data_IF_339079536901
#
_entry.id   IF_339079536901
#
_cell.length_a   1.000
_cell.length_b   1.000
_cell.length_c   1.000
_cell.angle_alpha   90.00
_cell.angle_beta   90.00
_cell.angle_gamma   90.00
#
_symmetry.space_group_name_H-M   'P 1'
#
loop_
_entity.id
_entity.type
_entity.pdbx_description
1 polymer ?
#
# COMPACT_ATOMS: atom_id res chain seq x y z
N UNK A 1 1.10 -8.80 37.99
CA UNK A 1 1.16 -7.67 36.62
C UNK A 1 1.30 -6.58 37.40
N UNK A 2 1.94 -5.65 37.54
CA UNK A 2 2.16 -4.43 38.29
C UNK A 2 1.23 -3.84 37.38
N UNK A 3 0.28 -3.01 38.19
CA UNK A 3 -0.70 -2.18 36.99
C UNK A 3 0.18 -1.04 37.09
N UNK A 4 0.41 -1.08 35.87
CA UNK A 4 1.30 0.54 35.18
C UNK A 4 0.37 1.66 36.05
N UNK A 5 0.98 3.02 35.73
CA UNK A 5 0.42 3.92 36.28
C UNK A 5 0.08 4.29 34.62
N UNK A 6 -1.59 5.13 34.85
CA UNK A 6 -2.16 5.63 34.11
C UNK A 6 -1.25 6.63 32.97
N UNK A 7 -0.35 7.14 33.56
CA UNK A 7 1.08 7.49 32.89
C UNK A 7 1.88 6.80 32.18
N UNK A 8 1.95 5.73 32.60
CA UNK A 8 3.12 4.27 31.95
C UNK A 8 2.28 4.07 30.88
N UNK A 9 0.70 3.60 31.01
CA UNK A 9 0.27 2.92 30.06
C UNK A 9 0.09 3.87 28.82
N UNK A 10 -0.08 5.50 28.78
CA UNK A 10 -0.30 6.26 27.61
C UNK A 10 1.06 6.56 27.24
N UNK A 11 2.24 5.96 27.59
CA UNK A 11 3.24 6.46 27.24
C UNK A 11 3.64 5.19 26.50
N UNK A 12 3.32 3.95 26.89
CA UNK A 12 3.79 2.50 26.04
C UNK A 12 2.84 2.19 24.97
N UNK A 13 1.45 2.87 24.95
CA UNK A 13 0.78 2.65 24.16
C UNK A 13 1.30 4.02 22.87
N UNK A 14 1.77 4.96 23.18
CA UNK A 14 2.28 6.21 22.25
C UNK A 14 3.91 4.84 21.17
N UNK A 15 4.57 4.31 22.58
CA UNK A 15 5.93 3.89 21.39
C UNK A 15 5.04 2.65 20.71
N UNK A 16 4.55 1.87 21.26
CA UNK A 16 4.34 0.57 20.74
C UNK A 16 3.35 1.01 19.13
N UNK A 17 2.36 1.84 19.52
CA UNK A 17 1.88 2.68 18.02
C UNK A 17 2.74 3.44 16.90
N UNK A 18 4.31 4.15 17.35
CA UNK A 18 4.81 4.52 16.93
C UNK A 18 5.72 3.64 16.02
N UNK A 19 6.36 2.88 16.78
CA UNK A 19 7.26 1.41 16.48
C UNK A 19 6.51 0.54 15.54
N UNK A 20 5.40 0.09 15.78
CA UNK A 20 4.76 -0.77 14.71
C UNK A 20 4.05 -0.33 13.48
N UNK A 21 3.86 1.61 13.19
CA UNK A 21 3.94 2.39 12.31
C UNK A 21 4.91 2.08 11.59
N UNK A 22 5.69 2.23 12.12
CA UNK A 22 6.93 2.55 11.68
C UNK A 22 8.18 1.97 10.97
N UNK A 23 7.58 0.40 11.38
CA UNK A 23 8.55 -0.66 10.98
C UNK A 23 7.64 -1.56 9.57
N UNK A 24 6.13 -1.29 9.90
CA UNK A 24 5.02 -2.13 8.61
C UNK A 24 5.28 -0.63 7.68
N UNK A 25 5.47 0.25 7.65
CA UNK A 25 5.56 1.19 6.85
C UNK A 25 7.03 1.18 5.92
N UNK A 26 7.55 1.39 6.38
CA UNK A 26 9.49 0.89 6.46
C UNK A 26 9.08 -0.57 5.66
N UNK A 27 8.97 -1.45 5.76
CA UNK A 27 8.84 -2.68 5.20
C UNK A 27 8.02 -2.56 3.76
N UNK A 28 7.01 -2.14 3.59
CA UNK A 28 5.95 -1.75 2.46
C UNK A 28 6.90 -1.05 1.71
N UNK A 29 7.52 -0.20 1.99
CA UNK A 29 7.92 0.94 1.29
C UNK A 29 9.08 0.47 0.14
N UNK A 30 9.64 -0.64 1.53
CA UNK A 30 11.27 -0.84 0.39
C UNK A 30 11.12 -2.25 -0.41
N UNK A 31 9.99 -3.30 0.70
CA UNK A 31 9.20 -4.39 -0.84
C UNK A 31 9.03 -3.71 -2.40
N UNK A 32 8.14 -2.41 -1.85
CA UNK A 32 7.28 -1.54 -3.45
C UNK A 32 8.74 -1.34 -3.81
N UNK A 33 9.48 -0.72 -3.42
CA UNK A 33 10.77 -0.05 -4.19
C UNK A 33 11.65 -1.41 -4.93
N UNK A 34 11.70 -2.28 -4.39
CA UNK A 34 12.55 -3.64 -4.65
C UNK A 34 11.64 -4.41 -6.10
N UNK A 35 10.32 -4.29 -5.89
CA UNK A 35 9.57 -4.52 -6.92
C UNK A 35 9.51 -3.65 -8.23
N UNK A 36 9.57 -2.49 -8.07
CA UNK A 36 10.01 -1.54 -9.14
C UNK A 36 10.91 -1.69 -9.55
N UNK A 37 12.32 -2.00 -9.17
CA UNK A 37 13.41 -1.63 -9.55
C UNK A 37 13.95 -2.80 -10.49
N UNK A 38 13.51 -4.21 -10.05
CA UNK A 38 13.43 -5.31 -10.85
C UNK A 38 12.32 -4.88 -12.16
N UNK A 39 11.20 -4.87 -11.83
CA UNK A 39 10.07 -4.44 -13.00
C UNK A 39 11.06 -2.99 -14.06
N UNK A 40 11.47 -2.69 -13.21
CA UNK A 40 12.27 -1.43 -14.59
C UNK A 40 13.58 -2.02 -15.77
N UNK A 41 14.46 -3.16 -14.72
CA UNK A 41 15.47 -3.57 -15.77
C UNK A 41 14.87 -4.14 -16.35
N UNK A 42 13.59 -4.91 -16.30
CA UNK A 42 12.89 -5.92 -17.47
C UNK A 42 12.19 -4.94 -18.66
N UNK A 43 11.53 -4.02 -18.15
CA UNK A 43 11.18 -3.01 -18.88
C UNK A 43 12.24 -2.54 -19.70
N UNK A 44 13.67 -2.07 -19.46
CA UNK A 44 14.63 -1.64 -20.25
C UNK A 44 15.29 -2.72 -21.78
N UNK A 45 15.11 -4.04 -20.51
CA UNK A 45 15.72 -5.03 -21.84
C UNK A 45 14.87 -5.51 -22.53
N UNK A 46 13.31 -5.16 -22.51
CA UNK A 46 12.47 -5.69 -23.56
C UNK A 46 11.86 -4.48 -24.51
N UNK A 47 12.32 -3.28 -23.97
CA UNK A 47 12.09 -2.22 -25.13
C UNK A 47 12.28 -2.26 -26.51
N UNK A 48 13.64 -2.90 -26.85
CA UNK A 48 14.40 -3.19 -27.96
C UNK A 48 13.59 -3.88 -29.32
N UNK A 49 12.62 -5.22 -28.42
CA UNK A 49 12.09 -6.18 -28.74
C UNK A 49 10.91 -6.06 -29.39
N UNK A 50 9.88 -4.91 -28.59
CA UNK A 50 8.84 -4.77 -28.33
C UNK A 50 8.21 -3.67 -29.71
N UNK A 51 7.22 -4.24 -30.20
CA UNK A 51 6.69 -2.96 -30.99
C UNK A 51 5.96 -1.88 -30.56
N UNK A 52 6.05 -0.96 -31.09
CA UNK A 52 5.99 0.84 -30.27
C UNK A 52 4.88 0.68 -30.02
N UNK A 53 3.53 -0.07 -30.39
CA UNK A 53 2.37 -0.36 -30.04
C UNK A 53 2.18 -1.30 -28.69
N UNK A 54 2.60 -2.13 -28.61
CA UNK A 54 2.58 -3.06 -27.40
C UNK A 54 3.15 -2.46 -26.22
N UNK A 55 4.13 -1.81 -26.40
CA UNK A 55 4.97 -0.62 -25.30
C UNK A 55 3.94 0.41 -25.32
N UNK A 56 3.38 0.95 -25.99
CA UNK A 56 2.22 2.07 -25.26
C UNK A 56 1.52 1.43 -24.37
N UNK A 57 0.96 0.21 -24.74
CA UNK A 57 -0.12 0.04 -24.04
C UNK A 57 0.28 -0.66 -22.61
N UNK A 58 1.82 -1.22 -22.66
CA UNK A 58 2.48 -1.53 -21.16
C UNK A 58 2.29 -0.47 -20.64
N UNK A 59 3.17 1.00 -20.95
CA UNK A 59 3.36 1.95 -20.29
C UNK A 59 1.92 2.91 -19.63
N UNK A 60 1.02 2.53 -20.62
CA UNK A 60 -0.41 2.69 -20.53
C UNK A 60 -0.97 2.25 -18.88
N UNK A 61 -0.88 0.66 -19.39
CA UNK A 61 -1.74 0.05 -17.67
C UNK A 61 -0.92 0.48 -16.58
N UNK A 62 0.90 0.62 -16.77
CA UNK A 62 1.56 1.36 -15.87
C UNK A 62 1.09 2.44 -15.39
N UNK A 63 0.91 3.25 -16.07
CA UNK A 63 0.49 4.55 -15.50
C UNK A 63 -0.74 4.99 -15.22
N UNK A 64 -1.86 4.27 -15.57
CA UNK A 64 -3.12 3.70 -14.84
C UNK A 64 -2.99 3.02 -13.24
N UNK A 65 -2.30 2.01 -13.64
CA UNK A 65 -2.18 1.67 -12.06
C UNK A 65 -1.29 2.78 -10.69
N UNK A 66 -0.46 3.35 -11.49
CA UNK A 66 0.58 4.23 -10.50
C UNK A 66 -0.57 5.33 -9.93
N UNK A 67 -1.06 6.12 -10.69
CA UNK A 67 -1.97 7.01 -10.71
C UNK A 67 -3.49 6.50 -10.17
N UNK A 68 -3.60 5.51 -10.10
CA UNK A 68 -4.54 5.16 -8.96
C UNK A 68 -4.49 4.51 -7.45
N UNK A 69 -3.17 4.02 -7.50
CA UNK A 69 -2.36 4.02 -6.50
C UNK A 69 -1.78 5.10 -6.16
N UNK A 70 -1.33 6.26 -6.20
CA UNK A 70 -0.92 7.51 -5.95
C UNK A 70 -2.40 7.89 -5.18
N UNK A 71 -3.23 8.09 -5.82
CA UNK A 71 -4.79 8.87 -5.48
C UNK A 71 -4.96 7.77 -3.91
N UNK A 72 -4.81 6.35 -3.95
CA UNK A 72 -5.05 5.69 -2.96
C UNK A 72 -4.28 6.14 -1.88
N UNK A 73 -3.17 6.07 -2.30
CA UNK A 73 -2.37 6.53 -1.06
C UNK A 73 -2.72 7.84 -0.30
N UNK A 74 -2.95 8.84 -1.33
CA UNK A 74 -3.14 10.18 -0.65
C UNK A 74 -4.35 9.82 0.35
N UNK A 75 -5.55 9.22 -0.33
CA UNK A 75 -6.86 9.12 0.54
C UNK A 75 -6.29 8.56 1.60
N UNK A 76 -5.51 7.19 1.71
CA UNK A 76 -5.42 6.83 3.07
C UNK A 76 -4.49 7.22 4.28
N UNK A 77 -3.76 8.40 3.36
CA UNK A 77 -3.19 9.23 4.38
C UNK A 77 -3.89 9.89 4.99
N UNK A 78 -4.84 10.57 4.23
CA UNK A 78 -5.89 11.71 4.55
C UNK A 78 -6.87 10.86 5.64
N UNK A 79 -6.73 9.38 5.52
CA UNK A 79 -8.34 9.03 5.92
C UNK A 79 -7.24 8.99 7.65
N UNK A 80 -5.81 7.76 7.70
CA UNK A 80 -5.06 7.88 8.64
C UNK A 80 -5.12 9.00 9.51
N UNK A 81 -4.62 10.19 9.10
CA UNK A 81 -4.42 11.32 9.68
C UNK A 81 -5.58 11.84 10.80
N UNK A 82 -6.87 12.02 9.78
CA UNK A 82 -8.41 11.89 10.18
C UNK A 82 -8.30 11.04 11.92
N UNK A 83 -8.38 9.95 11.51
CA UNK A 83 -8.16 8.97 12.71
C UNK A 83 -7.18 9.46 13.60
N UNK A 84 -5.96 9.81 13.39
CA UNK A 84 -4.93 10.07 14.57
C UNK A 84 -5.53 11.30 15.37
N UNK A 85 -5.81 12.34 14.42
CA UNK A 85 -6.39 13.62 15.38
C UNK A 85 -7.69 13.52 16.26
N UNK A 86 -8.76 12.34 15.92
CA UNK A 86 -9.54 11.80 16.52
C UNK A 86 -9.19 11.48 17.94
N UNK A 87 -8.29 10.33 17.91
CA UNK A 87 -7.73 9.94 19.60
C UNK A 87 -6.78 10.66 19.89
N UNK A 88 -5.94 11.82 18.99
CA UNK A 88 -5.95 13.05 20.04
C UNK A 88 -6.17 13.42 20.83
N UNK A 89 -7.42 14.06 19.56
CA UNK A 89 -8.54 15.13 20.62
C UNK A 89 -8.82 14.33 21.97
N UNK A 90 -8.91 13.24 22.11
CA UNK A 90 -9.64 11.90 22.90
C UNK A 90 -8.74 12.33 24.45
N UNK A 91 -7.48 12.89 24.12
CA UNK A 91 -6.21 12.20 25.22
C UNK A 91 -6.12 13.75 25.24
N UNK A 92 -6.29 14.92 24.93
CA UNK A 92 -6.34 16.36 25.58
C UNK A 92 -7.46 16.89 26.43
N UNK A 93 -8.34 16.21 26.55
CA UNK A 93 -8.89 16.41 28.18
C UNK A 93 -8.51 15.85 29.61
N UNK A 94 -8.58 17.18 30.40
CA UNK A 94 -7.41 17.49 31.30
C UNK A 94 -7.29 16.10 32.06
N UNK A 95 -8.26 15.62 32.12
CA UNK A 95 -8.07 14.11 32.97
C UNK A 95 -8.16 12.79 32.66
N UNK A 96 -7.46 12.40 31.70
CA UNK A 96 -7.25 11.20 30.70
C UNK A 96 -7.37 9.42 31.49
N UNK A 97 -8.80 9.49 31.83
CA UNK A 97 -9.14 8.07 32.60
C UNK A 97 -8.83 6.69 31.42
N UNK A 98 -8.21 5.67 31.96
CA UNK A 98 -8.47 4.06 31.14
C UNK A 98 -9.93 4.30 30.46
N UNK A 99 -10.39 4.49 31.27
CA UNK A 99 -11.95 4.29 30.62
C UNK A 99 -12.38 5.02 29.88
N UNK A 100 -11.84 6.38 30.01
CA UNK A 100 -12.26 7.50 28.61
C UNK A 100 -11.40 7.27 27.39
N UNK A 101 -10.70 6.84 27.42
CA UNK A 101 -9.81 6.57 26.30
C UNK A 101 -10.37 4.73 25.82
N UNK A 102 -10.76 3.69 26.66
CA UNK A 102 -11.36 2.85 26.09
C UNK A 102 -12.56 3.27 25.37
N UNK A 103 -13.40 3.80 26.04
CA UNK A 103 -14.52 4.45 25.51
C UNK A 103 -14.43 5.06 24.21
N UNK A 104 -13.64 5.86 23.95
CA UNK A 104 -13.31 6.77 22.76
C UNK A 104 -13.00 5.62 21.51
N UNK A 105 -11.90 5.12 22.23
CA UNK A 105 -11.75 3.87 21.46
C UNK A 105 -12.03 3.12 20.56
N UNK A 106 -13.70 2.63 21.29
CA UNK A 106 -14.42 1.59 21.39
C UNK A 106 -15.46 2.26 19.91
N UNK A 107 -16.04 3.44 20.73
CA UNK A 107 -16.79 4.46 19.51
C UNK A 107 -15.88 4.28 18.42
N UNK A 108 -15.08 4.46 18.34
CA UNK A 108 -14.20 4.79 16.89
C UNK A 108 -13.86 3.68 15.91
N UNK A 109 -13.73 2.29 16.94
CA UNK A 109 -13.67 1.22 16.30
C UNK A 109 -15.10 0.79 15.76
N UNK A 110 -16.07 1.34 16.43
CA UNK A 110 -17.95 0.76 15.33
C UNK A 110 -18.04 1.74 14.68
N UNK A 111 -17.46 2.92 15.05
CA UNK A 111 -17.62 3.84 13.52
C UNK A 111 -17.26 3.38 12.22
N UNK A 112 -15.71 3.19 12.67
CA UNK A 112 -14.95 2.00 11.70
C UNK A 112 -15.56 1.24 11.05
N UNK A 113 -16.13 0.23 11.51
CA UNK A 113 -16.51 -1.09 11.38
C UNK A 113 -17.67 -0.66 10.45
N UNK A 114 -18.68 0.33 10.47
CA UNK A 114 -19.62 0.55 9.35
C UNK A 114 -19.01 1.17 8.40
N UNK A 115 -18.23 2.05 8.16
CA UNK A 115 -17.37 2.93 7.75
C UNK A 115 -16.39 1.36 6.19
N UNK A 116 -15.82 0.64 6.65
CA UNK A 116 -15.35 -0.26 6.07
C UNK A 116 -16.03 -0.93 5.49
N UNK A 117 -17.59 -1.31 5.93
CA UNK A 117 -18.15 -2.08 5.38
C UNK A 117 -18.59 -1.71 3.98
N UNK A 118 -19.39 -0.30 3.74
CA UNK A 118 -19.76 0.45 3.51
C UNK A 118 -18.53 0.95 2.17
N UNK A 119 -17.49 0.97 2.72
CA UNK A 119 -15.98 1.22 1.67
C UNK A 119 -15.57 -0.19 1.08
N UNK A 120 -15.81 -1.06 1.45
CA UNK A 120 -15.42 -2.44 1.26
C UNK A 120 -15.21 -2.48 -0.23
N UNK A 121 -17.08 -2.10 -0.99
CA UNK A 121 -17.24 -2.12 -2.68
C UNK A 121 -16.46 -1.60 -3.62
N UNK A 122 -16.09 -0.19 -2.45
CA UNK A 122 -15.26 0.49 -3.67
C UNK A 122 -13.54 0.50 -3.26
N UNK A 123 -13.45 0.19 -1.88
CA UNK A 123 -12.10 -0.76 -1.94
C UNK A 123 -11.49 -1.34 -2.62
N UNK A 124 -12.55 -2.71 -3.29
CA UNK A 124 -12.30 -3.82 -3.83
C UNK A 124 -12.21 -3.14 -5.73
N UNK A 125 -12.70 -2.35 -6.00
CA UNK A 125 -13.15 -1.66 -6.86
C UNK A 125 -11.77 -0.91 -7.30
N UNK A 126 -11.22 -0.35 -6.40
CA UNK A 126 -10.09 0.51 -6.55
C UNK A 126 -8.79 -0.25 -6.28
N UNK A 127 -8.46 -1.60 -5.50
CA UNK A 127 -7.48 -2.27 -5.26
C UNK A 127 -8.01 -2.80 -6.93
N UNK A 128 -8.52 -3.35 -7.99
CA UNK A 128 -9.12 -3.82 -8.83
C UNK A 128 -8.38 -2.89 -10.46
N UNK A 129 -8.98 -2.09 -10.24
CA UNK A 129 -8.24 -0.79 -10.84
C UNK A 129 -6.70 -0.08 -10.86
N UNK A 130 -5.43 -0.67 -9.31
CA UNK A 130 -4.17 -0.76 -9.29
C UNK A 130 -3.86 -2.44 -9.46
N UNK A 131 -4.26 -3.16 -9.21
CA UNK A 131 -3.62 -4.24 -9.53
C UNK A 131 -3.50 -5.35 -10.70
N UNK A 132 -4.88 -4.94 -11.36
CA UNK A 132 -5.42 -5.95 -12.41
C UNK A 132 -4.13 -4.78 -14.01
N UNK A 133 -4.25 -3.74 -14.02
CA UNK A 133 -2.82 -3.76 -14.70
C UNK A 133 -2.04 -3.83 -14.50
N UNK A 134 -1.35 -3.45 -13.04
CA UNK A 134 -0.04 -4.00 -12.85
C UNK A 134 0.17 -4.84 -13.30
N UNK A 135 -0.83 -6.40 -12.79
CA UNK A 135 -0.41 -7.82 -13.30
C UNK A 135 -0.49 -7.87 -14.66
N UNK A 136 -1.20 -7.39 -15.21
CA UNK A 136 -1.21 -7.08 -16.78
C UNK A 136 -0.44 -6.77 -17.74
N UNK A 137 0.32 -5.92 -17.26
CA UNK A 137 1.33 -4.82 -17.72
C UNK A 137 3.38 -5.91 -17.20
N UNK A 138 2.92 -6.84 -16.19
CA UNK A 138 3.82 -7.42 -15.48
C UNK A 138 4.01 -8.93 -16.47
N UNK A 139 3.06 -9.59 -16.60
CA UNK A 139 2.80 -10.60 -17.58
C UNK A 139 2.96 -10.43 -19.35
N UNK A 140 2.57 -9.04 -19.57
CA UNK A 140 3.19 -8.76 -20.91
C UNK A 140 4.91 -8.76 -21.07
N UNK A 141 5.63 -8.25 -20.27
CA UNK A 141 6.58 -7.65 -20.03
C UNK A 141 7.86 -8.88 -19.97
N UNK A 142 7.29 -9.82 -18.73
CA UNK A 142 7.70 -11.17 -18.64
C UNK A 142 7.81 -11.94 -20.44
N UNK A 143 6.61 -12.25 -20.54
CA UNK A 143 6.32 -12.70 -21.94
C UNK A 143 7.02 -12.37 -23.23
N UNK A 144 7.02 -11.05 -23.46
CA UNK A 144 8.06 -10.23 -24.33
C UNK A 144 9.31 -10.90 -24.05
N UNK A 145 9.75 -10.65 -22.60
CA UNK A 145 11.43 -11.35 -22.42
C UNK A 145 11.76 -12.54 -22.44
N UNK A 146 10.76 -13.44 -21.99
CA UNK A 146 10.35 -15.02 -22.35
C UNK A 146 10.70 -15.39 -23.56
N UNK A 147 10.05 -14.68 -24.76
CA UNK A 147 10.13 -14.35 -26.39
C UNK A 147 11.86 -14.13 -26.94
N UNK A 148 12.45 -13.24 -26.54
CA UNK A 148 13.51 -13.14 -26.58
C UNK A 148 14.66 -14.04 -26.14
N UNK A 149 14.62 -14.47 -24.77
CA UNK A 149 15.48 -16.06 -24.18
C UNK A 149 15.10 -16.85 -25.50
N UNK A 150 13.93 -17.23 -25.71
CA UNK A 150 14.06 -18.70 -26.43
C UNK A 150 14.53 -17.68 -27.66
N UNK A 151 14.34 -17.00 -28.47
CA UNK A 151 14.50 -16.58 -29.98
C UNK A 151 16.46 -16.81 -29.95
N UNK A 152 16.94 -16.33 -28.56
CA UNK A 152 18.20 -16.33 -28.62
C UNK A 152 19.27 -17.37 -28.46
N UNK A 153 18.38 -18.55 -27.87
CA UNK A 153 18.38 -20.02 -27.63
C UNK A 153 19.00 -20.67 -28.94
N UNK A 154 17.51 -20.29 -29.52
CA UNK A 154 17.38 -21.27 -30.40
C UNK A 154 18.11 -20.42 -31.80
N UNK A 155 18.57 -19.17 -31.70
CA UNK A 155 19.82 -18.49 -32.76
C UNK A 155 20.88 -19.67 -32.40
N UNK A 156 21.45 -20.03 -31.41
CA UNK A 156 22.54 -20.65 -31.37
C UNK A 156 22.72 -22.24 -31.18
N UNK A 157 21.25 -22.82 -31.46
CA UNK A 157 21.24 -24.27 -31.82
C UNK A 157 21.50 -24.98 -33.45
N UNK A 158 20.91 -23.55 -34.25
CA UNK A 158 20.63 -23.87 -35.86
C UNK A 158 22.09 -23.02 -36.85
#
# INVERSE_FOLDING_TARGET
>A
MSELSDKEFFEFQRETNAEMFNHSHGYIQGLVVVAYAGFFVLWDQAKEFSSPGVWAVAGLLLTTSLGFYAAWEAFAFLFRQRLMMRMAEAITVSEPSRETYQMAAREMLVGLQQFVRRFRTWWRAGMCCILVPLAAAWVLIVALYLIRVIRHLTAWTA
#
